data_IF_237399949454
#
_entry.id   IF_237399949454
#
_cell.length_a   1.000
_cell.length_b   1.000
_cell.length_c   1.000
_cell.angle_alpha   90.00
_cell.angle_beta   90.00
_cell.angle_gamma   90.00
#
_symmetry.space_group_name_H-M   'P 1'
#
loop_
_entity.id
_entity.type
_entity.pdbx_description
1 polymer ?
#
# COMPACT_ATOMS: atom_id res chain seq x y z
N UNK A 1 -14.47 -14.40 11.17
CA UNK A 1 -12.81 -13.78 11.44
C UNK A 1 -12.42 -13.08 12.17
N UNK A 2 -11.09 -13.90 13.18
CA UNK A 2 -10.67 -12.88 13.63
C UNK A 2 -9.00 -12.46 13.33
N UNK A 3 -8.77 -11.75 12.50
CA UNK A 3 -7.72 -11.26 11.71
C UNK A 3 -6.70 -10.20 12.39
N UNK A 4 -5.49 -10.53 13.43
CA UNK A 4 -4.58 -9.73 13.94
C UNK A 4 -3.18 -9.31 13.42
N UNK A 5 -2.51 -8.11 13.02
CA UNK A 5 -1.43 -8.35 12.56
C UNK A 5 -0.54 -7.30 13.51
N UNK A 6 0.90 -7.19 13.98
CA UNK A 6 1.63 -6.33 14.14
C UNK A 6 1.84 -5.66 12.94
N UNK A 7 2.02 -4.56 12.74
CA UNK A 7 2.48 -3.78 11.40
C UNK A 7 3.62 -2.76 12.27
N UNK A 8 4.84 -2.65 10.97
CA UNK A 8 5.40 -1.68 10.87
C UNK A 8 5.44 -0.50 9.56
N UNK A 9 5.45 0.69 10.01
CA UNK A 9 5.81 1.86 8.60
C UNK A 9 7.28 1.77 8.10
N UNK A 10 7.54 1.26 7.18
CA UNK A 10 9.19 1.04 6.75
C UNK A 10 9.58 2.56 7.08
N UNK A 11 8.97 3.49 5.90
CA UNK A 11 9.04 4.60 5.72
C UNK A 11 8.00 5.72 5.96
N UNK A 12 8.79 7.12 6.23
CA UNK A 12 7.96 7.98 6.24
C UNK A 12 6.20 8.45 5.86
N UNK A 13 5.05 8.28 6.71
CA UNK A 13 3.64 7.75 7.21
C UNK A 13 3.18 9.36 6.81
N UNK A 14 3.18 9.95 5.58
CA UNK A 14 2.19 10.99 5.29
C UNK A 14 0.50 11.04 4.96
N UNK A 15 0.14 10.85 6.00
CA UNK A 15 -1.29 10.34 6.48
C UNK A 15 -1.93 11.32 7.39
N UNK A 16 -3.24 11.70 7.33
CA UNK A 16 -3.45 13.05 8.40
C UNK A 16 -5.29 12.83 8.09
N UNK A 17 -6.03 13.76 9.34
CA UNK A 17 -7.27 13.58 9.78
C UNK A 17 -7.94 14.75 9.16
N UNK A 18 -8.35 15.54 9.69
CA UNK A 18 -9.18 17.27 9.09
C UNK A 18 -8.00 18.17 9.47
N UNK A 19 -6.69 17.51 10.35
CA UNK A 19 -5.36 18.91 10.44
C UNK A 19 -4.00 18.70 9.55
N UNK A 20 -3.86 19.51 9.11
CA UNK A 20 -2.96 19.06 8.06
C UNK A 20 -1.23 18.92 8.31
N UNK A 21 -1.58 19.34 9.70
CA UNK A 21 0.29 19.44 10.34
C UNK A 21 0.33 18.29 11.72
N UNK A 22 -0.84 17.42 11.57
CA UNK A 22 -0.84 16.27 12.84
C UNK A 22 -1.13 14.91 11.82
N UNK A 23 -0.11 14.00 11.88
CA UNK A 23 -0.03 12.81 11.32
C UNK A 23 -0.42 11.76 12.13
N UNK A 24 -1.74 11.02 11.72
CA UNK A 24 -2.64 9.88 12.02
C UNK A 24 -3.06 8.59 11.24
N UNK A 25 -2.99 7.97 12.14
CA UNK A 25 -2.74 6.34 11.33
C UNK A 25 -4.44 6.08 11.90
N UNK A 26 -4.86 5.68 10.37
CA UNK A 26 -6.80 5.63 10.51
C UNK A 26 -7.04 5.00 10.27
N UNK A 27 -8.30 4.30 10.57
CA UNK A 27 -8.79 3.11 10.36
C UNK A 27 -9.67 3.32 9.28
N UNK A 28 -10.47 4.70 8.89
CA UNK A 28 -10.68 4.48 7.13
C UNK A 28 -10.07 4.90 6.25
N UNK A 29 -8.64 5.15 6.28
CA UNK A 29 -7.59 5.14 5.29
C UNK A 29 -6.87 3.67 5.16
N UNK A 30 -6.73 2.68 5.69
CA UNK A 30 -6.93 1.12 6.25
C UNK A 30 -7.86 -0.16 5.36
N UNK A 31 -9.02 0.63 5.69
CA UNK A 31 -9.98 0.04 5.11
C UNK A 31 -10.48 0.28 3.91
N UNK A 32 -10.09 1.14 3.17
CA UNK A 32 -9.89 1.93 2.47
C UNK A 32 -9.43 1.28 1.02
N UNK A 33 -7.82 0.45 1.51
CA UNK A 33 -6.57 0.39 0.92
C UNK A 33 -7.10 -1.36 0.75
N UNK A 34 -7.65 -2.13 2.28
CA UNK A 34 -7.88 -3.50 2.34
C UNK A 34 -9.11 -3.69 1.02
N UNK A 35 -10.24 -2.86 1.12
CA UNK A 35 -11.04 -2.70 -0.20
C UNK A 35 -10.99 -2.44 -1.32
N UNK A 36 -9.87 -2.20 -1.41
CA UNK A 36 -9.36 -1.61 -2.84
C UNK A 36 -8.52 -3.13 -3.41
N UNK A 37 -7.91 -4.01 -2.27
CA UNK A 37 -7.08 -4.98 -2.59
C UNK A 37 -8.00 -5.99 -2.71
N UNK A 38 -9.10 -6.52 -2.41
CA UNK A 38 -9.94 -6.93 -2.31
C UNK A 38 -10.47 -6.84 -3.36
N UNK A 39 -10.73 -5.90 -4.34
CA UNK A 39 -11.26 -5.40 -5.82
C UNK A 39 -10.36 -6.65 -6.35
N UNK A 40 -9.13 -5.94 -6.27
CA UNK A 40 -7.76 -6.38 -6.71
C UNK A 40 -7.17 -8.05 -7.31
N UNK A 41 -7.57 -8.51 -6.08
CA UNK A 41 -8.15 -10.01 -5.95
C UNK A 41 -8.80 -10.77 -6.43
N UNK A 42 -9.56 -9.99 -7.05
CA UNK A 42 -11.40 -10.91 -7.78
C UNK A 42 -12.50 -10.39 -6.86
N UNK A 43 -12.50 -9.93 -6.01
CA UNK A 43 -13.71 -9.91 -4.98
C UNK A 43 -14.48 -8.96 -6.14
N UNK A 44 -16.21 -9.61 -6.29
CA UNK A 44 -17.02 -8.65 -7.26
C UNK A 44 -17.63 -7.55 -6.44
N UNK A 45 -18.35 -6.71 -7.54
CA UNK A 45 -19.35 -5.61 -6.36
C UNK A 45 -20.42 -6.01 -5.78
N UNK A 46 -20.85 -7.34 -5.63
CA UNK A 46 -21.94 -7.57 -4.28
C UNK A 46 -20.71 -8.27 -3.12
N UNK A 47 -19.62 -8.74 -3.32
CA UNK A 47 -19.26 -9.83 -2.11
C UNK A 47 -18.79 -8.57 -1.12
N UNK A 48 -18.17 -7.08 -2.36
CA UNK A 48 -17.66 -5.85 -1.25
C UNK A 48 -18.51 -5.60 -0.53
N UNK A 49 -19.87 -5.41 -1.32
CA UNK A 49 -21.09 -4.71 -0.70
C UNK A 49 -21.57 -5.77 0.93
N UNK A 50 -21.69 -6.66 0.49
CA UNK A 50 -21.63 -7.58 1.42
C UNK A 50 -20.83 -8.01 2.68
N UNK A 51 -19.43 -7.54 2.75
CA UNK A 51 -18.34 -7.21 3.32
C UNK A 51 -18.33 -5.61 4.05
N UNK A 52 -18.10 -5.24 3.22
CA UNK A 52 -17.06 -3.57 3.44
C UNK A 52 -18.37 -2.56 3.62
N UNK A 53 -20.15 -2.87 3.35
CA UNK A 53 -21.20 -2.49 3.34
C UNK A 53 -21.09 -1.49 2.36
N UNK A 54 -22.14 -0.69 2.15
CA UNK A 54 -22.94 0.44 1.35
C UNK A 54 -24.02 0.47 0.81
N UNK A 55 -24.54 1.13 -0.06
CA UNK A 55 -26.14 1.81 -0.67
C UNK A 55 -26.10 0.52 -1.95
N UNK A 56 -27.62 0.47 -1.67
CA UNK A 56 -28.29 -0.33 -2.63
C UNK A 56 -29.02 0.99 -3.34
N UNK A 57 -28.17 1.26 -4.39
CA UNK A 57 -28.87 2.37 -5.49
C UNK A 57 -28.79 3.39 -4.93
N UNK A 58 -28.37 4.90 -6.42
CA UNK A 58 -28.80 5.99 -5.79
C UNK A 58 -30.11 6.78 -5.65
N UNK A 59 -30.62 7.29 -4.74
CA UNK A 59 -32.24 7.85 -4.25
C UNK A 59 -33.39 6.53 -4.59
N UNK A 60 -33.77 6.65 -3.38
CA UNK A 60 -34.95 6.24 -2.85
C UNK A 60 -35.05 5.47 -1.76
N UNK A 61 -35.82 6.01 -0.42
CA UNK A 61 -36.23 5.30 0.71
C UNK A 61 -34.84 4.57 1.64
N UNK A 62 -34.17 4.99 2.66
CA UNK A 62 -33.30 4.83 2.87
C UNK A 62 -33.11 3.75 3.87
N UNK A 63 -34.50 2.65 4.44
CA UNK A 63 -33.99 2.07 5.28
C UNK A 63 -33.55 0.60 4.60
N UNK A 64 -33.82 -0.17 3.76
CA UNK A 64 -33.98 -1.20 2.92
C UNK A 64 -32.13 -1.45 1.84
N UNK A 65 -32.12 -0.31 1.98
CA UNK A 65 -31.19 0.06 0.94
C UNK A 65 -29.37 0.42 1.48
N UNK A 66 -29.49 0.07 2.86
CA UNK A 66 -27.86 0.34 3.71
C UNK A 66 -27.34 -0.87 4.20
N UNK A 67 -26.50 -1.48 3.11
CA UNK A 67 -25.98 -2.52 3.70
C UNK A 67 -24.82 -2.26 5.12
N UNK A 68 -25.04 -2.27 6.44
CA UNK A 68 -24.14 -2.32 7.01
C UNK A 68 -22.66 -3.31 6.98
N UNK A 69 -21.51 -2.40 7.11
CA UNK A 69 -20.79 -3.79 7.09
C UNK A 69 -20.16 -4.78 8.07
N UNK A 70 -20.22 -5.30 7.60
CA UNK A 70 -19.58 -6.74 8.42
C UNK A 70 -18.50 -7.01 9.35
N UNK A 71 -17.21 -5.55 9.03
CA UNK A 71 -16.09 -5.66 9.27
C UNK A 71 -15.94 -4.95 10.50
N UNK A 72 -15.57 -5.13 11.57
CA UNK A 72 -14.82 -3.86 12.21
C UNK A 72 -13.25 -3.88 12.12
N UNK A 73 -12.55 -2.20 12.06
CA UNK A 73 -11.07 -2.45 11.97
C UNK A 73 -10.96 -2.05 13.46
N UNK A 74 -10.53 -1.96 13.94
CA UNK A 74 -9.42 -1.36 15.19
C UNK A 74 -7.97 -1.61 15.33
N UNK A 75 -7.41 -0.52 15.65
CA UNK A 75 -6.24 0.11 15.41
C UNK A 75 -5.89 0.12 17.40
N UNK A 76 -5.24 -0.23 17.88
CA UNK A 76 -4.37 -0.36 19.14
C UNK A 76 -2.72 -0.04 19.29
N UNK A 77 -2.17 0.22 20.59
CA UNK A 77 -1.21 0.41 20.42
C UNK A 77 -0.03 0.64 19.45
N UNK A 78 -0.64 2.08 19.30
CA UNK A 78 0.33 3.02 18.14
C UNK A 78 1.33 3.13 19.12
N UNK A 79 2.97 3.46 18.55
CA UNK A 79 3.92 3.48 19.18
C UNK A 79 4.26 4.19 17.73
N UNK A 80 4.05 5.81 17.72
CA UNK A 80 4.76 6.67 16.18
C UNK A 80 5.10 7.95 16.76
N UNK A 81 6.31 8.83 16.17
CA UNK A 81 6.63 9.71 16.27
C UNK A 81 7.01 10.92 15.64
N UNK A 82 6.01 11.82 15.33
CA UNK A 82 6.33 12.65 14.52
C UNK A 82 7.33 13.40 14.21
N UNK A 83 7.71 13.57 12.32
CA UNK A 83 9.21 13.72 12.43
C UNK A 83 9.38 14.97 12.25
N UNK A 84 10.48 15.28 12.67
CA UNK A 84 11.10 16.91 12.91
C UNK A 84 12.91 17.02 12.62
N UNK A 85 13.11 17.44 11.57
CA UNK A 85 12.02 18.51 10.53
C UNK A 85 11.01 17.50 9.64
N UNK A 86 9.93 18.15 9.12
CA UNK A 86 9.03 17.54 8.21
C UNK A 86 9.38 16.72 6.75
N UNK A 87 9.73 15.63 6.71
CA UNK A 87 10.46 14.95 5.36
C UNK A 87 9.93 15.50 4.17
N UNK A 88 10.67 15.22 3.20
CA UNK A 88 9.95 15.55 1.70
C UNK A 88 9.07 14.43 1.04
N UNK A 89 8.24 14.81 0.49
CA UNK A 89 7.01 14.15 -0.29
C UNK A 89 7.91 13.65 -1.46
N UNK A 90 8.81 14.49 -1.81
CA UNK A 90 9.35 14.09 -3.23
C UNK A 90 11.16 14.31 -3.02
N UNK A 91 11.45 13.47 -2.41
CA UNK A 91 12.96 13.42 -1.84
C UNK A 91 14.06 13.27 -3.05
N UNK A 92 13.66 13.10 -4.46
CA UNK A 92 14.22 13.29 -5.17
C UNK A 92 14.57 14.71 -6.13
N UNK A 93 14.02 15.88 -5.54
CA UNK A 93 14.02 16.82 -5.45
C UNK A 93 14.21 17.75 -4.28
N UNK A 94 15.07 19.03 -4.33
CA UNK A 94 15.03 20.23 -3.48
C UNK A 94 14.80 21.17 -3.24
N UNK A 95 14.94 21.66 -2.23
CA UNK A 95 14.42 22.84 -2.04
C UNK A 95 12.96 23.16 -1.56
N UNK A 96 12.21 23.81 -2.22
CA UNK A 96 10.10 24.13 -1.82
C UNK A 96 9.84 22.79 -3.21
N UNK A 97 10.81 22.62 -3.69
CA UNK A 97 9.91 21.50 -4.79
C UNK A 97 9.96 19.90 -4.14
N UNK A 98 10.75 20.01 -2.95
CA UNK A 98 10.60 18.71 -2.29
C UNK A 98 9.64 18.41 -1.47
N UNK A 99 8.81 19.58 -1.40
CA UNK A 99 7.54 19.37 -0.87
C UNK A 99 7.21 19.19 0.79
N UNK A 100 8.13 19.39 1.31
CA UNK A 100 8.37 18.57 3.01
C UNK A 100 6.41 19.11 3.64
N UNK A 101 6.54 17.87 4.02
CA UNK A 101 5.13 17.95 4.76
C UNK A 101 4.93 16.86 6.15
N UNK A 102 4.29 16.86 6.99
CA UNK A 102 3.94 16.55 8.10
C UNK A 102 3.57 14.66 8.34
N UNK A 103 4.25 14.18 8.97
CA UNK A 103 4.73 12.80 9.10
C UNK A 103 4.88 11.81 9.89
N UNK A 104 4.71 10.76 10.39
CA UNK A 104 5.28 10.06 11.37
C UNK A 104 6.57 9.92 10.73
N UNK A 105 7.72 9.57 11.48
CA UNK A 105 8.74 9.15 11.03
C UNK A 105 8.21 7.62 10.87
N UNK A 106 10.06 6.89 9.75
CA UNK A 106 9.91 5.44 9.79
C UNK A 106 9.81 4.83 11.07
N UNK A 107 9.38 3.28 10.96
CA UNK A 107 9.40 2.49 12.02
C UNK A 107 8.23 2.89 13.40
N UNK A 108 6.97 3.77 12.85
CA UNK A 108 5.70 4.00 13.57
C UNK A 108 5.14 2.15 13.30
N UNK A 109 5.00 1.92 14.88
CA UNK A 109 3.74 0.73 14.60
C UNK A 109 2.64 0.58 15.36
N UNK A 110 1.60 0.09 15.00
CA UNK A 110 0.38 0.23 15.66
C UNK A 110 -0.59 -1.79 15.47
N UNK A 111 -0.76 -1.99 16.35
CA UNK A 111 -1.78 -3.25 15.95
C UNK A 111 -3.19 -3.26 15.01
N UNK A 112 -3.10 -4.05 14.30
CA UNK A 112 -4.43 -3.97 13.06
C UNK A 112 -5.13 -5.04 14.36
N UNK A 113 -6.63 -5.33 14.62
CA UNK A 113 -7.06 -5.94 14.59
C UNK A 113 -8.36 -6.22 13.48
N UNK A 114 -9.20 -6.75 12.86
CA UNK A 114 -10.38 -7.32 11.94
C UNK A 114 -10.98 -8.41 12.09
N UNK A 115 -12.16 -8.28 12.77
CA UNK A 115 -13.08 -9.10 13.09
C UNK A 115 -14.09 -9.04 12.93
N UNK A 116 -15.34 -9.88 12.30
CA UNK A 116 -16.63 -9.62 12.11
C UNK A 116 -17.37 -9.23 12.83
N UNK A 117 -18.63 -8.50 12.69
CA UNK A 117 -20.01 -8.41 13.08
C UNK A 117 -20.75 -8.52 12.03
N UNK A 118 -22.30 -8.76 13.66
CA UNK A 118 -23.33 -8.95 13.22
C UNK A 118 -23.68 -10.53 13.09
N UNK A 119 -23.20 -11.06 12.04
CA UNK A 119 -23.07 -12.71 11.48
C UNK A 119 -21.45 -12.81 11.06
N UNK A 120 -21.17 -14.05 10.86
CA UNK A 120 -19.76 -14.69 10.57
C UNK A 120 -20.07 -14.59 8.72
N UNK A 121 -18.77 -14.07 8.41
CA UNK A 121 -18.36 -14.42 7.20
C UNK A 121 -18.99 -15.77 6.62
N UNK A 122 -19.35 -15.61 5.53
CA UNK A 122 -18.80 -17.56 5.07
C UNK A 122 -17.27 -17.45 4.82
N UNK A 123 -17.20 -19.40 4.71
CA UNK A 123 -15.81 -19.01 4.87
C UNK A 123 -14.91 -18.93 3.15
N UNK A 124 -15.61 -18.78 2.07
CA UNK A 124 -15.16 -18.11 1.16
C UNK A 124 -14.78 -16.73 1.18
N UNK A 125 -15.86 -16.00 1.33
CA UNK A 125 -15.47 -14.64 1.61
C UNK A 125 -14.42 -13.96 3.17
N UNK A 126 -14.61 -14.66 4.06
CA UNK A 126 -13.54 -14.68 4.78
C UNK A 126 -12.35 -14.85 4.20
N UNK A 127 -11.87 -15.71 3.55
CA UNK A 127 -10.82 -16.09 2.97
C UNK A 127 -10.23 -14.79 1.96
N UNK A 128 -11.06 -14.56 1.61
CA UNK A 128 -10.94 -13.37 0.34
C UNK A 128 -10.75 -12.05 1.43
N UNK A 129 -10.95 -11.91 2.25
CA UNK A 129 -10.89 -10.36 3.12
C UNK A 129 -9.44 -10.90 3.67
N UNK A 130 -9.02 -12.09 3.88
CA UNK A 130 -7.56 -12.22 4.86
C UNK A 130 -6.44 -12.16 3.84
N UNK A 131 -6.71 -12.81 2.31
CA UNK A 131 -6.42 -12.66 1.31
C UNK A 131 -5.93 -11.08 1.17
N UNK A 132 -6.80 -10.18 1.02
CA UNK A 132 -6.71 -9.21 0.70
C UNK A 132 -6.14 -8.61 2.04
N UNK A 133 -5.83 -8.74 3.10
CA UNK A 133 -5.44 -8.06 4.22
C UNK A 133 -4.20 -8.42 4.11
N UNK A 134 -3.27 -9.59 4.14
CA UNK A 134 -2.10 -9.99 3.62
C UNK A 134 -1.35 -9.53 2.66
N UNK A 135 -2.07 -9.21 1.35
CA UNK A 135 -1.34 -8.87 0.16
C UNK A 135 -1.40 -7.10 0.56
N UNK A 136 -2.37 -6.57 0.90
CA UNK A 136 -1.78 -5.08 1.34
C UNK A 136 -1.06 -5.33 2.84
N UNK A 137 -0.69 -5.72 3.84
CA UNK A 137 0.51 -6.06 4.39
C UNK A 137 1.98 -6.54 3.74
N UNK A 138 2.14 -6.91 2.67
CA UNK A 138 3.11 -7.19 1.74
C UNK A 138 3.29 -6.21 0.55
N UNK A 139 2.17 -5.69 -0.33
CA UNK A 139 2.30 -4.86 -1.40
C UNK A 139 1.94 -3.59 -1.46
N UNK A 140 1.40 -2.94 -0.01
CA UNK A 140 0.04 -1.87 0.28
C UNK A 140 1.57 -0.94 1.00
N UNK A 141 0.53 0.40 1.26
CA UNK A 141 1.32 1.26 2.03
C UNK A 141 -0.15 2.51 2.57
N UNK A 142 0.22 3.04 3.34
CA UNK A 142 -0.89 4.11 3.71
C UNK A 142 -0.59 5.81 3.32
N UNK A 143 -1.39 6.43 3.59
CA UNK A 143 -0.73 8.08 3.26
C UNK A 143 -0.65 8.11 2.07
N UNK A 144 -0.16 9.85 1.70
CA UNK A 144 0.20 10.27 0.87
C UNK A 144 1.45 9.49 -0.03
N UNK A 145 1.38 9.82 -1.35
CA UNK A 145 2.71 8.76 -2.29
C UNK A 145 3.08 7.76 -1.83
N UNK A 146 1.82 7.07 -1.38
CA UNK A 146 1.58 5.10 -0.88
C UNK A 146 2.18 4.88 -2.42
N UNK A 147 1.49 5.15 -3.60
CA UNK A 147 2.40 4.42 -5.07
C UNK A 147 3.86 4.25 -5.07
N UNK A 148 4.58 5.67 -4.42
CA UNK A 148 5.74 6.27 -4.65
C UNK A 148 6.52 6.07 -3.67
N UNK A 149 6.98 4.49 -2.59
CA UNK A 149 7.47 4.20 -1.82
C UNK A 149 7.03 4.55 0.03
N UNK A 150 6.16 6.01 -0.35
CA UNK A 150 5.87 6.56 1.14
C UNK A 150 5.12 5.35 2.00
N UNK A 151 5.01 5.74 3.41
CA UNK A 151 3.88 5.12 4.15
C UNK A 151 3.90 3.50 3.88
N UNK A 152 5.13 2.40 3.62
CA UNK A 152 5.19 1.42 3.07
C UNK A 152 4.98 0.50 4.34
N UNK A 153 4.19 -0.17 4.43
CA UNK A 153 3.25 -1.22 6.07
C UNK A 153 4.43 -2.46 5.43
N UNK A 154 4.37 -3.20 6.66
CA UNK A 154 5.39 -4.65 7.07
C UNK A 154 4.91 -5.25 7.98
N UNK A 155 5.11 -6.30 8.07
CA UNK A 155 4.94 -7.52 9.07
C UNK A 155 5.96 -6.65 10.08
N UNK A 156 5.25 -6.79 11.69
CA UNK A 156 6.09 -6.16 12.60
C UNK A 156 6.04 -7.04 13.65
N UNK A 157 5.48 -8.59 13.51
CA UNK A 157 5.10 -9.64 14.55
C UNK A 157 6.47 -10.33 14.49
N UNK A 158 7.51 -10.61 13.61
CA UNK A 158 8.20 -11.60 13.15
C UNK A 158 7.80 -12.57 12.12
N UNK A 159 6.64 -12.07 11.25
CA UNK A 159 5.84 -12.70 10.11
C UNK A 159 6.20 -12.44 8.94
N UNK A 160 7.22 -11.29 8.98
CA UNK A 160 7.59 -11.37 7.33
C UNK A 160 8.47 -12.04 6.80
N UNK A 161 8.12 -11.92 5.42
CA UNK A 161 8.94 -13.09 4.22
C UNK A 161 10.35 -12.49 4.48
N UNK A 162 11.16 -13.55 4.67
CA UNK A 162 12.96 -13.12 5.07
C UNK A 162 13.15 -12.86 3.52
N UNK A 163 12.91 -13.41 2.34
CA UNK A 163 13.59 -13.63 0.85
C UNK A 163 12.77 -13.38 -0.07
N UNK A 164 13.34 -13.06 -0.94
CA UNK A 164 12.18 -12.79 -2.20
C UNK A 164 11.44 -14.32 -2.65
N UNK A 165 11.74 -15.20 -2.38
CA UNK A 165 10.66 -16.62 -2.66
C UNK A 165 9.80 -16.65 -1.61
N UNK A 166 10.25 -16.47 -0.71
CA UNK A 166 9.10 -16.44 0.50
C UNK A 166 7.95 -15.52 0.38
N UNK A 167 8.54 -14.18 -0.33
CA UNK A 167 7.15 -13.60 -0.45
C UNK A 167 6.64 -13.71 -1.21
N UNK A 168 7.39 -14.17 -2.47
CA UNK A 168 6.56 -14.69 -3.57
C UNK A 168 5.82 -16.11 -3.31
N UNK A 169 5.92 -16.74 -2.31
CA UNK A 169 5.18 -18.15 -2.19
C UNK A 169 3.92 -17.80 -1.06
N UNK A 170 4.16 -16.32 -0.10
CA UNK A 170 3.13 -16.04 0.25
C UNK A 170 2.10 -15.50 -0.41
N UNK A 171 2.33 -14.39 -1.65
CA UNK A 171 1.50 -13.71 -2.26
C UNK A 171 0.94 -14.48 -3.71
N UNK A 172 1.39 -15.99 -3.74
CA UNK A 172 0.66 -16.93 -4.38
C UNK A 172 -0.45 -17.70 -3.62
N UNK A 173 -0.02 -17.89 -2.00
CA UNK A 173 -0.70 -18.52 -1.45
C UNK A 173 -2.10 -17.71 -1.32
N UNK A 174 -2.24 -16.23 -0.76
CA UNK A 174 -2.69 -15.25 -1.02
C UNK A 174 -3.59 -15.42 -2.28
N UNK A 175 -3.09 -15.99 -3.63
CA UNK A 175 -3.86 -15.63 -4.71
C UNK A 175 -3.66 -14.49 -5.68
N UNK A 176 -2.63 -13.81 -5.60
CA UNK A 176 -1.93 -12.79 -5.95
C UNK A 176 -1.46 -13.07 -7.07
N UNK A 177 -1.87 -13.06 -8.13
CA UNK A 177 -0.88 -13.23 -9.48
C UNK A 177 -0.52 -12.12 -10.30
N UNK A 178 -0.51 -10.73 -9.33
CA UNK A 178 0.66 -9.39 -9.67
C UNK A 178 1.50 -9.81 -9.97
N UNK A 179 2.49 -9.54 -10.98
CA UNK A 179 3.49 -9.51 -11.27
C UNK A 179 4.60 -8.45 -9.97
N UNK A 180 5.50 -9.48 -9.31
CA UNK A 180 6.27 -8.27 -8.79
C UNK A 180 7.94 -8.01 -8.64
N UNK A 181 8.68 -7.17 -9.26
CA UNK A 181 10.16 -7.08 -8.85
C UNK A 181 11.10 -6.32 -8.38
N UNK A 182 12.15 -7.24 -7.67
CA UNK A 182 13.00 -5.98 -7.00
C UNK A 182 14.11 -5.34 -7.56
N UNK A 183 14.00 -4.54 -7.49
CA UNK A 183 15.17 -3.50 -7.86
C UNK A 183 16.48 -3.90 -7.40
N UNK A 184 17.84 -4.23 -8.44
CA UNK A 184 19.36 -4.12 -7.75
C UNK A 184 19.46 -3.06 -6.75
N UNK A 185 20.65 -4.10 -5.80
CA UNK A 185 21.18 -3.40 -4.86
C UNK A 185 21.99 -1.42 -4.96
N UNK A 186 21.83 -1.77 -5.96
CA UNK A 186 22.90 -0.10 -6.40
C UNK A 186 21.74 0.51 -6.52
N UNK A 187 20.65 0.15 -6.34
CA UNK A 187 19.85 1.48 -6.30
C UNK A 187 19.66 2.21 -4.89
N UNK A 188 19.85 1.60 -3.92
CA UNK A 188 20.33 2.45 -2.62
C UNK A 188 20.39 1.19 -1.43
N UNK A 189 21.36 1.68 -0.31
CA UNK A 189 20.92 0.60 1.28
C UNK A 189 20.29 1.01 2.22
N UNK A 190 19.74 2.36 2.15
CA UNK A 190 18.71 3.03 2.79
C UNK A 190 17.06 3.55 2.43
N UNK A 191 16.20 3.19 3.20
CA UNK A 191 14.97 3.50 2.67
C UNK A 191 14.46 4.79 2.27
N UNK A 192 15.77 5.99 2.85
CA UNK A 192 15.89 7.26 2.11
C UNK A 192 16.37 7.14 0.78
N UNK A 193 16.74 6.68 0.23
CA UNK A 193 17.97 6.78 -1.32
C UNK A 193 16.61 5.77 -2.09
N UNK A 194 16.08 4.36 -1.68
CA UNK A 194 15.12 3.76 -2.38
C UNK A 194 13.71 4.73 -2.22
N UNK A 195 13.56 5.78 -1.78
CA UNK A 195 12.50 6.75 -1.86
C UNK A 195 12.73 7.82 -2.73
N UNK A 196 13.69 8.16 -2.84
CA UNK A 196 14.22 9.16 -4.04
C UNK A 196 14.35 8.43 -5.49
N UNK A 197 14.28 6.89 -5.32
CA UNK A 197 14.37 6.06 -6.52
C UNK A 197 12.43 6.03 -7.06
N UNK A 198 11.92 5.77 -6.00
CA UNK A 198 10.56 4.97 -6.20
C UNK A 198 9.51 6.87 -6.43
N UNK A 199 10.55 8.00 -6.38
CA UNK A 199 9.41 9.03 -6.73
C UNK A 199 10.34 9.77 -8.04
N UNK A 200 11.46 9.88 -8.51
CA UNK A 200 11.84 10.27 -9.53
C UNK A 200 11.03 9.13 -11.40
N UNK A 201 10.35 9.78 -11.04
CA UNK A 201 9.44 8.91 -12.53
C UNK A 201 8.79 10.27 -13.13
N UNK A 202 8.61 9.30 -14.55
CA UNK A 202 8.32 10.30 -15.68
C UNK A 202 6.88 11.20 -15.52
N UNK A 203 6.90 12.13 -16.13
CA UNK A 203 5.19 12.98 -16.22
C UNK A 203 4.78 12.57 -17.67
N UNK A 204 3.32 12.74 -17.77
CA UNK A 204 2.63 12.41 -19.22
C UNK A 204 2.57 10.78 -19.58
N UNK A 205 2.57 9.99 -18.54
CA UNK A 205 2.43 8.92 -19.13
C UNK A 205 1.22 8.33 -17.51
N UNK A 206 -0.17 8.92 -17.57
CA UNK A 206 -1.29 8.52 -16.68
C UNK A 206 -1.55 7.42 -16.39
N UNK A 207 -1.46 6.07 -17.43
CA UNK A 207 -2.08 4.73 -17.41
C UNK A 207 -0.61 4.07 -16.94
N UNK A 208 0.38 4.55 -16.31
CA UNK A 208 1.51 3.89 -15.55
C UNK A 208 1.44 4.68 -14.70
N UNK A 209 2.25 5.62 -14.38
CA UNK A 209 2.59 6.59 -13.24
C UNK A 209 1.05 7.86 -12.19
N UNK A 210 0.46 7.31 -13.48
CA UNK A 210 -0.92 8.13 -12.92
C UNK A 210 -0.88 9.86 -13.38
N UNK A 211 -1.69 10.77 -13.05
CA UNK A 211 -1.89 12.05 -12.71
C UNK A 211 -2.59 13.13 -12.00
N UNK A 212 -2.20 13.80 -11.46
CA UNK A 212 -3.20 14.69 -10.62
C UNK A 212 -4.05 15.42 -11.17
N UNK A 213 -3.78 16.06 -12.10
CA UNK A 213 -4.43 17.24 -12.99
C UNK A 213 -4.33 16.65 -14.65
N UNK A 214 -5.49 17.31 -15.43
CA UNK A 214 -7.08 17.89 -14.78
C UNK A 214 -7.69 16.74 -14.31
N UNK A 215 -7.58 15.37 -14.80
CA UNK A 215 -8.02 14.28 -13.94
C UNK A 215 -7.21 13.69 -13.35
N UNK A 216 -7.56 13.56 -11.59
CA UNK A 216 -6.72 12.53 -10.86
C UNK A 216 -6.87 11.06 -10.96
N UNK A 217 -5.67 10.49 -11.73
CA UNK A 217 -5.49 8.81 -11.84
C UNK A 217 -4.64 8.62 -10.95
N UNK A 218 -4.99 7.42 -10.64
CA UNK A 218 -3.88 6.61 -9.56
C UNK A 218 -2.92 6.13 -10.41
N UNK A 219 -1.73 5.65 -10.06
CA UNK A 219 -0.50 5.21 -10.83
C UNK A 219 -1.28 3.71 -10.44
N UNK A 220 -1.13 3.25 -11.86
CA UNK A 220 -0.93 1.50 -11.47
C UNK A 220 0.38 0.52 -11.62
N UNK A 221 1.25 1.33 -11.45
CA UNK A 221 2.55 0.90 -11.21
C UNK A 221 2.71 1.88 -9.66
N UNK A 222 3.00 0.32 -9.00
CA UNK A 222 3.42 1.03 -7.45
C UNK A 222 4.67 0.84 -6.84
N UNK A 223 5.27 1.60 -6.25
CA UNK A 223 6.51 0.89 -5.57
C UNK A 223 7.14 1.11 -4.55
N UNK A 224 7.45 0.34 -3.61
CA UNK A 224 7.09 -0.05 -2.23
C UNK A 224 8.40 -0.04 -2.05
N UNK A 225 8.78 0.23 -0.37
CA UNK A 225 9.79 -0.29 0.27
C UNK A 225 9.21 -1.71 1.09
N UNK A 226 10.29 -2.12 1.55
CA UNK A 226 9.91 -3.74 1.90
C UNK A 226 11.44 -3.79 2.39
N UNK A 227 11.30 -5.07 3.34
CA UNK A 227 12.59 -5.68 4.07
C UNK A 227 12.93 -7.28 3.74
N UNK A 228 13.83 -7.43 3.00
CA UNK A 228 13.90 -8.61 2.73
C UNK A 228 15.47 -9.11 2.96
N UNK A 229 15.93 -10.16 3.27
CA UNK A 229 17.68 -10.47 3.56
C UNK A 229 18.00 -9.30 4.75
N UNK A 230 17.20 -8.88 5.46
CA UNK A 230 17.42 -7.31 6.65
C UNK A 230 17.42 -6.68 6.40
N UNK A 231 17.45 -6.21 4.58
CA UNK A 231 18.14 -5.17 4.44
C UNK A 231 16.88 -3.94 3.35
N UNK A 232 16.65 -2.74 3.64
CA UNK A 232 15.54 -2.17 2.76
C UNK A 232 15.72 -2.38 1.21
N UNK A 233 14.23 -2.86 0.55
CA UNK A 233 14.79 -2.92 -0.86
C UNK A 233 13.72 -2.12 -1.56
N UNK A 234 13.83 -2.26 -2.37
CA UNK A 234 12.92 -1.67 -3.39
C UNK A 234 12.03 -2.74 -4.70
N UNK A 235 10.95 -3.17 -3.99
CA UNK A 235 9.83 -3.54 -4.67
C UNK A 235 8.94 -2.57 -5.49
N UNK A 236 8.64 -3.06 -7.01
CA UNK A 236 8.08 -2.82 -8.02
C UNK A 236 6.78 -3.81 -8.59
N UNK A 237 5.70 -3.15 -8.29
CA UNK A 237 4.13 -4.08 -8.75
C UNK A 237 3.47 -3.51 -9.52
N UNK A 238 2.44 -4.34 -10.62
CA UNK A 238 1.64 -3.99 -11.20
C UNK A 238 0.54 -5.41 -11.59
N UNK A 239 -0.86 -5.00 -12.05
CA UNK A 239 -1.44 -5.83 -12.23
C UNK A 239 -0.88 -6.83 -13.41
N UNK A 240 -0.19 -5.77 -14.74
CA UNK A 240 0.51 -7.27 -15.75
C UNK A 240 1.78 -6.30 -16.04
N UNK A 241 2.44 -8.09 -16.50
CA UNK A 241 4.22 -8.00 -16.88
C UNK A 241 3.96 -6.62 -17.99
N UNK A 242 3.42 -6.23 -18.90
CA UNK A 242 3.43 -5.61 -20.13
C UNK A 242 3.20 -4.28 -19.16
N UNK A 243 2.53 -3.43 -18.16
CA UNK A 243 2.46 -2.19 -17.13
C UNK A 243 4.09 -2.25 -16.78
N UNK A 244 4.51 -3.44 -16.28
CA UNK A 244 6.19 -3.22 -15.59
C UNK A 244 6.97 -3.10 -16.79
N UNK A 245 7.11 -3.56 -17.57
CA UNK A 245 7.99 -3.40 -18.65
C UNK A 245 7.96 -1.91 -18.97
N UNK A 246 6.58 -1.30 -20.19
CA UNK A 246 6.22 0.15 -19.78
C UNK A 246 6.92 0.56 -19.08
N UNK A 247 7.02 0.52 -17.90
CA UNK A 247 7.30 1.30 -16.87
C UNK A 247 9.18 1.41 -16.53
N UNK A 248 9.73 0.07 -17.31
CA UNK A 248 11.22 -0.08 -17.12
C UNK A 248 11.72 0.80 -18.37
N UNK A 249 10.98 0.70 -19.21
CA UNK A 249 11.55 1.84 -20.64
C UNK A 249 11.10 3.08 -20.45
N UNK A 250 10.50 3.47 -19.66
CA UNK A 250 10.01 4.80 -19.32
C UNK A 250 10.78 5.27 -18.24
N UNK A 251 11.30 4.50 -17.49
CA UNK A 251 12.36 5.09 -16.60
C UNK A 251 13.67 4.63 -16.93
N UNK A 252 14.10 4.27 -18.42
CA UNK A 252 15.44 4.48 -18.70
C UNK A 252 16.21 5.51 -17.62
N UNK A 253 17.63 5.80 -17.59
CA UNK A 253 18.40 6.39 -17.06
C UNK A 253 18.04 6.60 -15.50
N UNK A 254 16.84 6.53 -14.84
CA UNK A 254 16.04 7.15 -13.73
C UNK A 254 16.53 6.16 -12.73
N UNK A 255 16.83 7.19 -11.41
CA UNK A 255 17.06 6.66 -10.21
C UNK A 255 17.02 4.87 -9.49
N UNK A 256 15.29 4.79 -10.22
CA UNK A 256 15.15 3.21 -9.43
C UNK A 256 15.95 2.07 -10.82
N UNK A 257 16.82 2.86 -11.43
CA UNK A 257 17.99 1.58 -12.04
C UNK A 257 17.19 0.72 -12.94
N UNK A 258 15.90 0.64 -13.67
CA UNK A 258 14.89 -0.22 -14.47
C UNK A 258 15.38 -1.58 -15.03
N UNK A 259 16.77 -1.58 -15.58
CA UNK A 259 18.09 -2.59 -15.43
C UNK A 259 17.57 -3.76 -14.51
N UNK A 260 17.99 -3.43 -13.96
CA UNK A 260 18.64 -4.06 -12.94
C UNK A 260 17.10 -4.97 -12.39
N UNK A 261 15.96 -4.60 -12.61
CA UNK A 261 14.70 -4.96 -12.00
C UNK A 261 14.57 -6.43 -12.37
N UNK A 262 14.44 -7.31 -11.23
CA UNK A 262 14.30 -8.48 -11.66
C UNK A 262 12.78 -9.66 -11.19
N UNK A 263 12.11 -9.95 -11.82
CA UNK A 263 10.99 -10.46 -11.22
C UNK A 263 11.32 -11.47 -9.90
N UNK A 264 10.03 -11.79 -9.00
CA UNK A 264 10.65 -12.08 -7.92
C UNK A 264 9.82 -13.73 -8.38
N UNK A 265 10.68 -14.57 -8.26
CA UNK A 265 10.14 -15.95 -8.67
C UNK A 265 10.33 -16.75 -7.45
#
# INVERSE_FOLDING_TARGET
>A
MNWQREIEVLTPLFNRGAYQDTPEIRVPSIRGMVRWWFRALGGTSDEEKAVFGGMKGFGHALRDQVVASRLVFRIKDIRAQRADPDPPTLPHKTGGQAAPQAAFLRGARFRLEVFDRLSPLGPELQRKVENALEVWLLLGALGLRANRGAGSVWPGDGTAPKTAAELRQRLNECGCNWPVMLAGDEVGASAEELRKAATDTKNGMPDVFGQAAPHRQASTVKFKIVRLEEKPRLLITAPTLDTLQKAQEALNEKLSRPKTWELVK
#
